data_IF_110759395021
#
_entry.id   IF_110759395021
#
_cell.length_a   1.000
_cell.length_b   1.000
_cell.length_c   1.000
_cell.angle_alpha   90.00
_cell.angle_beta   90.00
_cell.angle_gamma   90.00
#
_symmetry.space_group_name_H-M   'P 1'
#
loop_
_entity.id
_entity.type
_entity.pdbx_description
1 polymer ?
#
# COMPACT_ATOMS: atom_id res chain seq x y z
N UNK A 1 -17.24 13.45 -21.68
CA UNK A 1 -16.30 12.03 -21.87
C UNK A 1 -15.19 12.66 -22.68
N UNK A 2 -15.12 12.55 -24.14
CA UNK A 2 -13.91 13.85 -25.43
C UNK A 2 -13.19 14.60 -24.68
N UNK A 3 -14.27 15.13 -24.58
CA UNK A 3 -13.72 16.91 -23.68
C UNK A 3 -12.77 16.92 -22.34
N UNK A 4 -12.76 15.77 -21.86
CA UNK A 4 -12.15 16.37 -20.09
C UNK A 4 -11.08 15.45 -20.52
N UNK A 5 -10.78 13.92 -21.26
CA UNK A 5 -9.86 13.09 -21.61
C UNK A 5 -8.43 14.14 -22.73
N UNK A 6 -9.46 15.33 -23.51
CA UNK A 6 -8.63 16.37 -24.09
C UNK A 6 -7.83 17.44 -23.11
N UNK A 7 -8.76 17.95 -22.03
CA UNK A 7 -8.15 18.46 -21.17
C UNK A 7 -7.24 18.03 -20.28
N UNK A 8 -7.31 16.83 -19.85
CA UNK A 8 -6.19 15.95 -19.27
C UNK A 8 -4.84 15.80 -19.63
N UNK A 9 -5.08 15.75 -21.43
CA UNK A 9 -3.98 15.60 -22.16
C UNK A 9 -3.21 16.77 -22.45
N UNK A 10 -3.67 18.37 -22.78
CA UNK A 10 -3.55 19.30 -22.69
C UNK A 10 -2.69 19.99 -21.33
N UNK A 11 -3.39 19.59 -20.25
CA UNK A 11 -2.31 19.79 -18.76
C UNK A 11 -1.24 18.77 -18.86
N UNK A 12 -0.77 17.80 -19.00
CA UNK A 12 0.06 16.94 -19.36
C UNK A 12 0.50 18.01 -20.10
N UNK A 13 0.76 18.16 -21.55
CA UNK A 13 1.44 19.01 -22.52
C UNK A 13 2.19 19.93 -22.15
N UNK A 14 1.23 20.80 -21.20
CA UNK A 14 1.99 22.34 -20.72
C UNK A 14 2.95 22.20 -19.40
N UNK A 15 3.26 20.39 -18.78
CA UNK A 15 3.71 20.55 -17.19
C UNK A 15 5.40 20.36 -18.29
N UNK A 16 5.22 19.90 -19.64
CA UNK A 16 6.39 18.68 -20.37
C UNK A 16 7.76 19.88 -21.11
N UNK A 17 6.63 21.38 -20.97
CA UNK A 17 7.49 22.44 -21.38
C UNK A 17 9.06 23.41 -20.23
N UNK A 18 8.25 23.43 -19.05
CA UNK A 18 8.46 24.02 -17.70
C UNK A 18 9.61 23.37 -17.00
N UNK A 19 10.56 23.26 -16.94
CA UNK A 19 11.58 22.39 -16.39
C UNK A 19 11.38 21.16 -15.42
N UNK A 20 11.68 20.21 -15.93
CA UNK A 20 11.32 18.48 -15.66
C UNK A 20 11.42 18.34 -13.93
N UNK A 21 11.71 19.26 -13.08
CA UNK A 21 11.18 19.28 -11.68
C UNK A 21 10.29 19.99 -10.86
N UNK A 22 9.81 21.15 -11.64
CA UNK A 22 8.28 21.51 -10.82
C UNK A 22 7.39 20.98 -10.72
N UNK A 23 6.92 19.85 -12.06
CA UNK A 23 6.29 19.70 -12.09
C UNK A 23 6.26 17.74 -12.41
N UNK A 24 5.43 16.87 -11.57
CA UNK A 24 5.83 15.22 -12.24
C UNK A 24 4.78 14.53 -11.73
N UNK A 25 4.12 13.63 -12.87
CA UNK A 25 3.22 12.74 -12.46
C UNK A 25 4.03 11.37 -13.10
N UNK A 26 3.82 10.59 -11.83
CA UNK A 26 4.32 9.23 -11.74
C UNK A 26 3.33 7.81 -11.89
N UNK A 27 3.13 6.96 -12.26
CA UNK A 27 2.48 5.79 -11.86
C UNK A 27 2.87 4.71 -12.06
N UNK A 28 2.72 3.85 -11.02
CA UNK A 28 2.83 2.15 -11.44
C UNK A 28 1.65 1.32 -10.76
N UNK A 29 2.08 -0.15 -11.90
CA UNK A 29 1.28 -0.85 -11.97
C UNK A 29 2.00 -2.10 -11.71
N UNK A 30 1.31 -3.17 -10.93
CA UNK A 30 1.97 -4.39 -10.74
C UNK A 30 1.32 -5.79 -9.88
N UNK A 31 2.29 -6.40 -10.19
CA UNK A 31 1.76 -7.48 -8.94
C UNK A 31 2.95 -7.73 -7.77
N UNK A 32 2.30 -7.92 -6.31
CA UNK A 32 2.88 -8.59 -4.97
C UNK A 32 2.67 -10.12 -4.65
N UNK A 33 3.71 -10.60 -4.71
CA UNK A 33 3.64 -11.82 -4.09
C UNK A 33 3.81 -11.63 -2.47
N UNK A 34 3.11 -12.05 -2.03
CA UNK A 34 2.46 -11.66 -0.99
C UNK A 34 2.82 -13.35 -0.10
N UNK A 35 3.33 -13.33 0.99
CA UNK A 35 3.38 -14.42 2.27
C UNK A 35 2.77 -13.86 3.19
N UNK A 36 1.62 -14.37 3.59
CA UNK A 36 0.65 -14.24 4.73
C UNK A 36 1.41 -14.47 5.81
N UNK A 37 1.38 -14.23 6.94
CA UNK A 37 1.74 -15.01 8.48
C UNK A 37 1.07 -13.74 9.38
N UNK A 38 0.72 -14.85 10.80
CA UNK A 38 0.35 -14.49 11.75
C UNK A 38 -1.05 -14.84 12.75
N UNK A 39 -1.39 -14.19 13.24
CA UNK A 39 -2.63 -14.48 14.06
C UNK A 39 -3.33 -13.40 14.37
N UNK A 40 -5.04 -13.84 14.72
CA UNK A 40 -5.90 -12.61 15.25
C UNK A 40 -7.08 -13.41 15.98
N UNK A 41 -6.78 -12.95 17.46
CA UNK A 41 -7.47 -13.28 18.66
C UNK A 41 -8.55 -12.09 19.09
N UNK A 42 -9.36 -12.42 19.22
CA UNK A 42 -10.17 -11.43 19.34
C UNK A 42 -11.86 -11.72 19.90
N UNK A 43 -12.11 -11.03 21.11
CA UNK A 43 -13.80 -11.10 21.92
C UNK A 43 -14.23 -10.23 21.33
N UNK A 44 -14.15 -9.35 20.51
CA UNK A 44 -15.20 -8.12 19.88
C UNK A 44 -15.87 -8.76 18.58
N UNK A 45 -17.46 -8.93 18.96
CA UNK A 45 -18.28 -9.49 18.20
C UNK A 45 -18.89 -8.32 17.20
N UNK A 46 -18.03 -7.13 17.41
CA UNK A 46 -18.41 -6.05 16.49
C UNK A 46 -17.57 -5.74 15.19
N UNK A 47 -16.28 -6.37 15.23
CA UNK A 47 -15.25 -5.90 14.26
C UNK A 47 -15.03 -6.85 13.03
N UNK A 48 -14.08 -7.10 12.08
CA UNK A 48 -14.37 -7.87 10.87
C UNK A 48 -14.58 -9.65 10.83
N UNK A 49 -13.97 -10.11 11.75
CA UNK A 49 -14.77 -10.88 12.23
C UNK A 49 -15.75 -10.92 13.83
N UNK A 50 -17.12 -11.19 13.53
CA UNK A 50 -18.08 -11.50 15.10
C UNK A 50 -17.33 -12.66 15.59
N UNK A 51 -16.08 -12.33 16.00
CA UNK A 51 -15.37 -13.45 16.57
C UNK A 51 -15.33 -13.70 18.20
N UNK A 52 -15.34 -14.60 19.20
CA UNK A 52 -14.93 -14.91 20.08
C UNK A 52 -14.21 -15.92 19.91
N UNK A 53 -12.69 -16.07 19.69
CA UNK A 53 -11.89 -17.28 19.36
C UNK A 53 -10.29 -16.50 18.43
N UNK A 54 -10.21 -17.42 18.22
CA UNK A 54 -8.88 -16.92 17.29
C UNK A 54 -8.63 -17.63 15.43
N UNK A 55 -8.27 -16.29 14.85
CA UNK A 55 -7.68 -16.97 13.37
C UNK A 55 -6.14 -17.13 13.54
N UNK A 56 -6.02 -18.05 12.39
CA UNK A 56 -4.09 -18.62 11.92
C UNK A 56 -4.11 -18.52 10.80
N UNK A 57 -3.42 -17.62 10.08
CA UNK A 57 -3.15 -17.49 9.00
C UNK A 57 -2.34 -18.96 8.26
N UNK A 58 -3.15 -20.15 7.06
CA UNK A 58 -2.10 -20.91 6.89
C UNK A 58 -1.11 -20.78 6.12
N UNK A 59 0.11 -19.09 6.35
CA UNK A 59 1.04 -18.83 5.14
C UNK A 59 1.11 -19.66 4.11
N UNK A 60 0.13 -19.41 3.23
CA UNK A 60 0.13 -19.61 1.53
C UNK A 60 0.20 -18.32 0.98
N UNK A 61 1.23 -18.36 0.22
CA UNK A 61 1.52 -17.49 -0.89
C UNK A 61 0.59 -16.83 -2.07
N UNK A 62 -0.13 -15.68 -1.76
CA UNK A 62 -0.73 -15.14 -2.83
C UNK A 62 -0.41 -14.19 -4.14
N UNK A 63 -0.68 -13.97 -4.68
CA UNK A 63 -0.70 -12.89 -6.13
C UNK A 63 -1.36 -11.59 -6.44
N UNK A 64 -1.22 -10.60 -5.79
CA UNK A 64 -1.84 -10.02 -5.44
C UNK A 64 -1.57 -8.60 -6.41
N UNK A 65 -2.39 -7.69 -6.64
CA UNK A 65 -2.59 -6.37 -7.74
C UNK A 65 -1.99 -5.09 -6.82
N UNK A 66 -1.27 -4.37 -7.18
CA UNK A 66 -0.73 -2.99 -6.98
C UNK A 66 -1.08 -1.93 -7.93
N UNK A 67 -1.50 -0.60 -7.32
CA UNK A 67 -1.46 0.48 -8.31
C UNK A 67 -0.91 1.69 -7.58
N UNK A 68 0.01 2.64 -7.74
CA UNK A 68 0.19 3.90 -7.26
C UNK A 68 0.50 4.85 -8.78
N UNK A 69 -0.08 6.11 -7.62
CA UNK A 69 0.34 7.04 -8.89
C UNK A 69 0.91 8.44 -7.89
N UNK A 70 1.92 9.12 -7.90
CA UNK A 70 2.49 10.19 -7.40
C UNK A 70 2.42 11.53 -8.50
N UNK A 71 1.87 12.59 -7.58
CA UNK A 71 1.60 13.71 -8.60
C UNK A 71 2.59 14.73 -7.76
N UNK A 72 3.47 15.60 -8.00
CA UNK A 72 4.10 16.40 -7.70
C UNK A 72 3.56 17.94 -8.41
N UNK A 73 3.69 18.84 -7.53
CA UNK A 73 3.09 19.81 -8.20
C UNK A 73 3.76 21.48 -7.75
N UNK A 74 4.13 22.50 -8.21
CA UNK A 74 5.18 23.59 -8.44
C UNK A 74 4.34 24.84 -7.34
N UNK A 75 3.27 24.66 -6.45
CA UNK A 75 2.85 25.38 -5.85
C UNK A 75 3.80 25.00 -4.46
N UNK A 76 3.75 26.07 -3.72
CA UNK A 76 4.99 25.25 -2.97
C UNK A 76 4.62 25.31 -1.61
N UNK A 77 2.84 25.90 -1.32
CA UNK A 77 1.90 26.06 0.09
C UNK A 77 1.13 24.70 0.47
N UNK A 78 0.96 23.98 -1.31
CA UNK A 78 0.07 22.51 -1.20
C UNK A 78 0.94 21.69 -1.09
N UNK A 79 0.66 20.47 -0.49
CA UNK A 79 1.38 19.13 -0.36
C UNK A 79 1.17 18.66 -1.68
N UNK A 80 2.39 17.88 -2.45
CA UNK A 80 2.75 17.01 -3.05
C UNK A 80 1.71 15.55 -2.85
N UNK A 81 1.33 14.80 -3.85
CA UNK A 81 -0.28 13.54 -3.38
C UNK A 81 0.91 12.52 -4.18
N UNK A 82 0.66 11.64 -2.86
CA UNK A 82 0.77 9.81 -3.33
C UNK A 82 -0.78 9.29 -3.40
N UNK A 83 -1.35 8.59 -4.57
CA UNK A 83 -1.90 7.77 -3.82
C UNK A 83 -1.81 6.11 -3.68
N UNK A 84 -2.28 5.22 -3.45
CA UNK A 84 -1.45 4.06 -3.64
C UNK A 84 -3.13 3.28 -3.58
N UNK A 85 -3.07 1.80 -4.21
CA UNK A 85 -3.89 0.46 -4.30
C UNK A 85 -3.62 -0.77 -3.92
N UNK A 86 -3.77 -1.54 -3.19
CA UNK A 86 -3.21 -2.89 -2.80
C UNK A 86 -4.28 -3.73 -2.56
N UNK A 87 -4.40 -4.98 -3.12
CA UNK A 87 -5.12 -5.87 -2.58
C UNK A 87 -4.37 -6.64 -1.88
N UNK A 88 -4.65 -7.80 -0.90
CA UNK A 88 -4.04 -8.70 0.38
C UNK A 88 -5.26 -9.91 0.20
N UNK A 89 -4.93 -10.98 -0.16
CA UNK A 89 -5.35 -11.98 0.30
C UNK A 89 -4.94 -13.09 1.27
N UNK A 90 -5.61 -13.25 2.42
CA UNK A 90 -5.00 -14.24 3.53
C UNK A 90 -5.94 -15.41 3.29
N UNK A 91 -5.83 -16.80 3.19
CA UNK A 91 -6.62 -17.89 3.47
C UNK A 91 -5.80 -18.38 4.91
N UNK A 92 -6.96 -19.18 5.63
CA UNK A 92 -6.16 -19.50 7.15
C UNK A 92 -7.62 -20.78 7.85
N UNK A 93 -7.43 -20.75 9.21
CA UNK A 93 -8.42 -21.17 10.06
C UNK A 93 -8.91 -20.77 10.89
N UNK A 94 -10.21 -20.94 11.37
CA UNK A 94 -10.72 -20.11 12.89
C UNK A 94 -11.37 -21.20 13.62
N UNK A 95 -10.88 -20.94 14.95
CA UNK A 95 -11.46 -21.72 15.88
C UNK A 95 -12.13 -20.70 17.06
N UNK A 96 -13.00 -20.97 17.49
CA UNK A 96 -13.91 -20.44 18.47
C UNK A 96 -15.77 -20.23 18.12
N UNK A 97 -16.32 -18.94 18.69
CA UNK A 97 -17.85 -18.73 18.39
C UNK A 97 -17.61 -17.59 17.29
N UNK A 98 -18.64 -18.04 16.52
CA UNK A 98 -18.36 -16.90 15.38
C UNK A 98 -20.19 -16.64 15.11
N UNK A 99 -20.73 -15.57 15.36
CA UNK A 99 -21.81 -15.11 15.36
C UNK A 99 -22.79 -16.43 15.95
N UNK A 100 -22.36 -16.40 16.94
CA UNK A 100 -23.17 -17.80 18.04
C UNK A 100 -23.04 -18.83 18.18
N UNK A 101 -22.43 -19.47 16.73
CA UNK A 101 -22.04 -20.86 16.30
C UNK A 101 -20.51 -21.01 17.09
N UNK A 102 -20.31 -22.24 17.53
CA UNK A 102 -19.03 -22.54 17.55
C UNK A 102 -18.79 -23.15 16.37
N UNK A 103 -17.48 -23.10 15.73
CA UNK A 103 -16.43 -23.74 15.10
C UNK A 103 -15.00 -24.48 15.28
N UNK A 104 -14.40 -24.95 14.86
CA UNK A 104 -13.36 -25.67 15.02
C UNK A 104 -12.38 -26.20 13.75
N UNK A 105 -11.34 -25.14 13.69
CA UNK A 105 -10.23 -25.13 12.55
C UNK A 105 -11.33 -24.98 11.09
N UNK A 106 -11.91 -24.38 11.15
CA UNK A 106 -12.89 -23.55 10.19
C UNK A 106 -12.42 -22.78 8.80
N UNK A 107 -11.96 -23.30 7.64
CA UNK A 107 -11.40 -22.75 6.84
C UNK A 107 -12.29 -20.78 6.92
N UNK A 108 -11.24 -20.19 6.48
CA UNK A 108 -11.76 -19.11 6.48
C UNK A 108 -10.54 -18.29 5.24
N UNK A 109 -11.45 -17.63 4.53
CA UNK A 109 -10.48 -16.29 3.48
C UNK A 109 -10.77 -15.01 4.51
N UNK A 110 -9.67 -14.00 4.53
CA UNK A 110 -9.69 -12.55 4.34
C UNK A 110 -8.96 -12.24 3.20
N UNK A 111 -10.02 -11.30 2.64
CA UNK A 111 -9.53 -10.08 1.24
C UNK A 111 -10.02 -8.90 1.78
N UNK A 112 -8.59 -7.73 1.85
CA UNK A 112 -8.52 -6.75 2.17
C UNK A 112 -8.01 -5.62 1.00
N UNK A 113 -8.65 -4.50 1.04
CA UNK A 113 -8.47 -3.41 -0.23
C UNK A 113 -7.93 -2.71 0.57
N UNK A 114 -6.63 -2.23 0.29
CA UNK A 114 -6.35 -0.89 0.69
C UNK A 114 -5.82 0.27 -0.20
N UNK A 115 -6.44 1.25 0.94
CA UNK A 115 -6.29 2.71 0.09
C UNK A 115 -5.06 4.03 0.73
N UNK A 116 -4.65 4.03 0.06
CA UNK A 116 -3.53 4.96 0.83
C UNK A 116 -3.71 6.74 -0.11
N UNK A 117 -4.04 7.15 1.09
CA UNK A 117 -3.94 8.80 0.18
C UNK A 117 -2.92 9.33 1.38
N UNK A 118 -1.75 10.13 0.56
CA UNK A 118 -0.64 10.32 0.84
C UNK A 118 -0.40 11.85 0.79
N UNK A 119 -0.58 12.89 1.41
CA UNK A 119 -0.46 14.38 0.90
C UNK A 119 1.11 14.38 1.61
N UNK A 120 2.12 15.11 1.01
CA UNK A 120 3.76 14.74 1.43
C UNK A 120 4.61 16.31 0.76
N UNK A 121 5.52 16.65 1.50
CA UNK A 121 6.07 17.29 1.00
C UNK A 121 7.80 17.21 0.55
N UNK A 122 8.24 17.66 -0.44
CA UNK A 122 9.64 17.58 -0.28
C UNK A 122 10.39 18.04 0.59
N UNK A 123 11.50 17.41 1.26
CA UNK A 123 12.45 18.27 1.86
C UNK A 123 13.84 18.49 1.04
N UNK A 124 14.28 17.52 0.48
CA UNK A 124 15.37 17.34 -0.46
C UNK A 124 14.71 16.77 -1.62
N UNK A 125 14.74 17.89 -3.08
CA UNK A 125 14.24 17.72 -4.29
C UNK A 125 15.45 17.54 -4.97
N UNK A 126 15.33 16.18 -5.66
CA UNK A 126 16.33 15.64 -6.13
C UNK A 126 18.25 16.50 -6.05
N UNK A 127 18.43 16.53 -4.69
CA UNK A 127 19.85 17.46 -4.20
C UNK A 127 20.97 16.40 -4.26
N UNK A 128 21.52 16.55 -5.14
CA UNK A 128 22.79 15.67 -5.21
C UNK A 128 22.38 14.25 -5.61
N UNK A 129 21.20 14.04 -6.35
CA UNK A 129 20.41 13.01 -6.70
C UNK A 129 19.88 12.22 -5.71
N UNK A 130 19.28 13.11 -4.91
CA UNK A 130 18.61 12.50 -3.33
C UNK A 130 17.20 13.05 -3.21
N UNK A 131 16.38 12.43 -3.48
CA UNK A 131 14.55 12.86 -3.06
C UNK A 131 14.26 12.71 -1.67
N UNK A 132 14.20 13.09 -0.65
CA UNK A 132 13.29 13.05 0.75
C UNK A 132 12.05 13.48 0.18
N UNK A 133 10.92 13.12 0.98
CA UNK A 133 10.04 13.55 1.25
C UNK A 133 9.41 13.10 3.08
N UNK A 134 8.78 13.88 3.23
CA UNK A 134 7.89 13.70 4.48
C UNK A 134 6.63 13.76 4.12
N UNK A 135 5.66 13.16 4.74
CA UNK A 135 3.85 13.33 4.50
C UNK A 135 3.34 12.81 5.99
N UNK A 136 2.18 12.56 5.70
CA UNK A 136 1.03 11.58 6.79
C UNK A 136 0.37 10.82 5.18
N UNK A 137 0.32 9.58 5.89
CA UNK A 137 -0.95 8.85 4.83
C UNK A 137 -1.90 8.56 5.87
N UNK A 138 -3.18 8.80 5.26
CA UNK A 138 -4.46 8.12 5.77
C UNK A 138 -4.67 6.45 4.93
N UNK A 139 -4.31 5.15 5.60
CA UNK A 139 -4.36 4.17 5.35
C UNK A 139 -6.24 3.71 5.42
N UNK A 140 -6.84 3.46 3.87
CA UNK A 140 -8.37 2.74 4.42
C UNK A 140 -8.27 1.57 4.37
N UNK A 141 -8.63 0.73 4.62
CA UNK A 141 -8.40 -0.43 4.46
C UNK A 141 -10.33 -1.47 4.70
N UNK A 142 -10.10 -2.01 3.62
CA UNK A 142 -11.69 -2.34 3.43
C UNK A 142 -11.66 -3.85 3.38
N UNK A 143 -12.07 -4.89 4.40
CA UNK A 143 -11.68 -6.46 5.17
C UNK A 143 -13.03 -6.47 4.92
N UNK A 144 -12.96 -8.10 4.27
CA UNK A 144 -13.98 -8.98 4.25
C UNK A 144 -13.63 -10.35 4.54
N UNK A 145 -14.37 -10.53 5.32
CA UNK A 145 -14.03 -12.05 5.88
C UNK A 145 -15.01 -13.05 5.63
N UNK A 146 -14.82 -14.56 4.82
CA UNK A 146 -15.68 -15.24 4.45
C UNK A 146 -15.41 -16.93 5.32
N UNK A 147 -16.22 -17.37 5.91
CA UNK A 147 -16.06 -18.22 6.57
C UNK A 147 -17.02 -19.89 6.02
N UNK A 148 -16.82 -20.06 5.09
CA UNK A 148 -17.27 -21.47 3.93
C UNK A 148 -18.20 -22.00 4.96
N UNK A 149 -18.21 -23.21 6.29
CA UNK A 149 -18.60 -24.20 6.76
C UNK A 149 -20.14 -23.98 7.17
N UNK A 150 -19.77 -22.07 7.56
CA UNK A 150 -21.04 -21.82 8.24
C UNK A 150 -21.63 -20.81 7.73
N UNK A 151 -21.18 -20.30 6.26
CA UNK A 151 -21.99 -19.47 5.25
C UNK A 151 -22.37 -18.19 5.98
N UNK A 152 -20.71 -17.98 6.73
CA UNK A 152 -20.66 -16.57 7.26
C UNK A 152 -19.82 -15.45 6.35
N UNK A 153 -20.44 -14.08 6.17
CA UNK A 153 -19.52 -13.51 5.70
C UNK A 153 -19.59 -12.07 6.26
N UNK A 154 -18.58 -11.14 6.62
CA UNK A 154 -18.35 -9.97 7.38
C UNK A 154 -17.49 -9.02 6.28
N UNK A 155 -17.93 -7.67 6.90
CA UNK A 155 -17.14 -6.88 5.84
C UNK A 155 -17.22 -5.37 6.73
N UNK A 156 -15.59 -4.88 7.13
CA UNK A 156 -15.44 -3.77 8.01
C UNK A 156 -14.70 -2.70 6.97
N UNK A 157 -15.08 -1.78 7.31
CA UNK A 157 -13.90 -0.33 6.86
C UNK A 157 -13.19 0.43 7.75
N UNK A 158 -11.91 0.05 8.24
CA UNK A 158 -10.75 1.06 9.71
C UNK A 158 -10.10 2.35 8.39
N UNK A 159 -9.66 2.86 9.64
CA UNK A 159 -9.11 4.00 8.66
C UNK A 159 -7.67 4.60 9.85
N UNK A 160 -6.47 4.06 8.95
CA UNK A 160 -5.43 4.27 9.90
C UNK A 160 -4.63 5.22 9.86
N UNK A 161 -3.91 6.38 10.25
CA UNK A 161 -3.24 7.80 10.29
C UNK A 161 -2.02 7.08 10.40
N UNK A 162 -1.16 7.03 9.39
CA UNK A 162 0.69 6.92 9.46
C UNK A 162 1.42 8.24 9.54
N UNK A 163 2.28 7.81 9.79
CA UNK A 163 3.50 8.58 9.56
C UNK A 163 4.48 8.38 8.14
N UNK A 164 4.24 8.97 7.22
CA UNK A 164 5.14 8.67 5.55
C UNK A 164 6.36 9.55 5.70
N UNK A 165 7.54 8.51 5.05
CA UNK A 165 9.38 9.00 4.72
C UNK A 165 9.03 8.47 3.47
N UNK A 166 10.04 8.92 2.49
CA UNK A 166 10.74 8.78 1.25
C UNK A 166 11.99 8.72 0.75
N UNK A 167 12.62 8.16 0.89
CA UNK A 167 14.12 8.33 -0.21
C UNK A 167 13.91 7.82 -1.55
N UNK A 168 14.43 8.56 -2.37
CA UNK A 168 14.79 7.89 -3.52
C UNK A 168 16.26 8.58 -3.84
N UNK A 169 16.94 7.73 -4.41
CA UNK A 169 18.74 7.92 -5.21
C UNK A 169 18.27 7.75 -6.65
N UNK A 170 18.54 8.62 -7.33
CA UNK A 170 19.01 8.54 -8.67
C UNK A 170 20.55 8.15 -9.29
N UNK A 171 20.78 6.89 -9.61
CA UNK A 171 22.30 6.41 -9.69
C UNK A 171 22.77 7.48 -11.02
N UNK A 172 23.68 8.54 -10.47
CA UNK A 172 24.62 9.28 -11.30
C UNK A 172 24.90 8.26 -13.13
N UNK A 173 24.89 8.82 -13.95
CA UNK A 173 24.79 8.00 -15.49
C UNK A 173 24.49 7.12 -15.45
N UNK A 174 23.47 6.57 -14.67
CA UNK A 174 22.75 5.46 -15.43
C UNK A 174 20.92 5.69 -15.47
N UNK A 175 20.48 4.55 -15.65
CA UNK A 175 19.17 4.70 -16.09
C UNK A 175 18.50 3.97 -14.48
N UNK A 176 18.93 3.88 -13.38
CA UNK A 176 18.60 3.15 -12.63
C UNK A 176 18.11 3.96 -11.20
N UNK A 177 16.97 3.79 -10.83
CA UNK A 177 16.68 4.72 -9.26
C UNK A 177 16.44 3.78 -8.16
N UNK A 178 16.66 3.83 -6.99
CA UNK A 178 16.57 3.06 -6.02
C UNK A 178 15.93 3.69 -4.86
N UNK A 179 14.77 3.32 -4.39
CA UNK A 179 13.21 3.67 -3.55
C UNK A 179 13.26 2.86 -2.71
N UNK A 180 13.40 3.90 -1.49
CA UNK A 180 12.35 3.12 -0.05
C UNK A 180 11.38 3.89 0.34
N UNK A 181 10.70 3.51 1.03
CA UNK A 181 9.51 4.58 1.96
C UNK A 181 8.66 3.41 3.31
N UNK A 182 8.78 3.79 4.17
CA UNK A 182 7.72 3.86 5.73
C UNK A 182 6.80 4.50 5.64
N UNK A 183 5.77 3.95 5.97
CA UNK A 183 4.98 3.97 6.36
C UNK A 183 4.67 3.93 7.78
N UNK A 184 4.41 4.12 9.20
CA UNK A 184 4.80 3.79 10.21
C UNK A 184 3.58 4.63 11.50
N UNK A 185 3.13 4.12 12.63
CA UNK A 185 2.61 4.49 13.61
C UNK A 185 2.66 3.69 14.65
N UNK A 186 2.63 3.97 16.02
CA UNK A 186 2.87 3.61 17.23
C UNK A 186 2.03 3.97 18.61
N UNK A 187 1.73 3.78 19.08
CA UNK A 187 0.89 3.90 20.24
C UNK A 187 1.41 3.63 21.53
N UNK A 188 2.29 2.89 21.57
CA UNK A 188 3.54 2.02 22.23
C UNK A 188 2.48 0.55 23.18
N UNK A 189 1.59 -0.01 22.58
CA UNK A 189 0.87 -1.08 22.99
C UNK A 189 0.90 -1.64 21.58
N UNK A 190 0.48 -1.15 20.35
CA UNK A 190 -0.13 -1.46 18.93
C UNK A 190 1.08 -0.61 17.99
N UNK A 191 1.29 -1.18 17.33
CA UNK A 191 2.34 -1.35 15.99
C UNK A 191 1.94 -1.25 14.60
N UNK A 192 1.64 -0.35 13.88
CA UNK A 192 1.26 -0.63 12.34
C UNK A 192 2.37 0.17 11.56
N UNK A 193 2.97 -0.88 10.11
CA UNK A 193 4.01 -0.36 9.22
C UNK A 193 3.90 -0.64 7.94
N UNK A 194 4.13 -0.30 7.15
CA UNK A 194 4.30 -0.53 5.95
C UNK A 194 5.75 0.03 5.19
N UNK A 195 6.80 -0.90 4.59
CA UNK A 195 8.23 -0.48 4.21
C UNK A 195 7.64 -1.17 3.30
N UNK A 196 8.76 -0.65 2.50
CA UNK A 196 9.24 -0.85 0.56
C UNK A 196 10.67 -0.17 0.15
N UNK A 197 11.13 -1.24 -0.50
CA UNK A 197 12.16 -0.72 -1.13
C UNK A 197 12.13 -1.21 -2.65
N UNK A 198 12.55 -0.56 -3.33
CA UNK A 198 12.48 -1.12 -4.96
C UNK A 198 13.85 -0.03 -5.71
N UNK A 199 14.34 -0.95 -6.49
CA UNK A 199 14.61 -0.60 -7.87
C UNK A 199 13.99 -0.25 -9.38
N UNK A 200 14.50 0.86 -10.01
CA UNK A 200 13.37 0.70 -10.59
C UNK A 200 14.79 0.73 -12.27
N UNK A 201 13.87 0.62 -13.32
CA UNK A 201 15.15 0.80 -14.43
C UNK A 201 14.50 1.34 -15.46
N UNK A 202 15.06 2.82 -15.72
CA UNK A 202 13.99 3.81 -17.16
C UNK A 202 14.47 3.08 -18.40
N UNK A 203 13.51 3.53 -19.24
CA UNK A 203 13.61 3.05 -20.90
C UNK A 203 13.77 3.94 -21.60
N UNK A 204 14.89 4.58 -22.15
CA UNK A 204 15.17 5.93 -22.07
C UNK A 204 14.74 5.70 -24.11
N UNK A 205 13.77 5.56 -24.02
CA UNK A 205 13.50 5.19 -25.96
C UNK A 205 12.33 6.42 -26.33
N UNK A 206 11.59 6.76 -25.39
CA UNK A 206 10.60 7.91 -25.20
C UNK A 206 10.98 9.51 -24.73
N UNK A 207 11.34 10.53 -25.63
CA UNK A 207 11.91 11.54 -24.96
C UNK A 207 10.45 11.79 -23.96
N UNK A 208 9.24 11.73 -23.75
CA UNK A 208 8.16 12.64 -23.30
C UNK A 208 7.70 11.54 -22.14
N UNK A 209 7.74 10.56 -22.10
CA UNK A 209 6.84 9.61 -21.23
C UNK A 209 8.47 8.45 -21.38
N UNK A 210 8.60 8.25 -20.20
CA UNK A 210 9.67 7.74 -19.52
C UNK A 210 9.26 5.91 -18.76
N UNK A 211 9.28 5.15 -19.73
CA UNK A 211 8.65 4.01 -19.06
C UNK A 211 9.71 3.55 -18.24
N UNK A 212 9.50 2.58 -17.16
CA UNK A 212 10.21 1.67 -16.34
C UNK A 212 10.01 0.55 -16.11
N UNK A 213 10.86 -0.29 -15.86
CA UNK A 213 10.67 -2.00 -14.76
C UNK A 213 10.76 -1.35 -13.50
N UNK A 214 10.19 -1.77 -12.60
CA UNK A 214 10.16 -1.40 -11.15
C UNK A 214 10.35 -3.29 -10.37
N UNK A 215 11.04 -3.57 -9.54
CA UNK A 215 10.85 -4.38 -7.93
C UNK A 215 11.46 -4.14 -7.46
N UNK A 216 10.79 -4.90 -6.20
CA UNK A 216 11.27 -4.77 -4.76
C UNK A 216 10.21 -5.68 -3.72
N UNK A 217 10.87 -5.50 -2.50
CA UNK A 217 9.90 -5.70 -1.32
C UNK A 217 9.15 -5.39 -0.64
N UNK A 218 8.30 -5.71 0.01
CA UNK A 218 7.23 -4.66 0.91
C UNK A 218 7.16 -6.33 2.41
N UNK A 219 6.74 -4.91 3.11
CA UNK A 219 6.35 -5.84 4.06
C UNK A 219 5.60 -4.80 4.92
N UNK A 220 4.25 -5.32 5.11
CA UNK A 220 3.17 -5.02 5.96
C UNK A 220 3.04 -5.42 7.41
N UNK A 221 2.81 -4.92 8.29
CA UNK A 221 2.48 -5.59 9.89
C UNK A 221 1.51 -4.63 10.86
N UNK A 222 0.42 -5.24 11.11
CA UNK A 222 -0.42 -5.34 11.97
C UNK A 222 -0.19 -5.83 13.33
N UNK A 223 0.44 -4.89 14.20
CA UNK A 223 0.27 -6.01 15.61
C UNK A 223 0.01 -4.48 16.26
N UNK A 224 -1.29 -5.75 17.31
CA UNK A 224 -2.68 -4.61 17.95
C UNK A 224 -2.95 -5.25 18.48
N UNK A 225 -2.76 -4.48 19.88
CA UNK A 225 -3.27 -5.05 21.03
C UNK A 225 -3.85 -4.02 22.02
N UNK A 226 -5.15 -4.67 22.01
CA UNK A 226 -6.04 -3.61 22.57
C UNK A 226 -6.42 -4.88 23.49
N UNK A 227 -7.49 -4.35 24.88
CA UNK A 227 -8.29 -4.92 25.83
C UNK A 227 -8.99 -6.42 25.41
N UNK A 228 -9.12 -6.07 24.14
CA UNK A 228 -10.44 -7.31 23.61
C UNK A 228 -10.30 -7.61 22.26
N UNK A 229 -8.92 -7.10 21.79
CA UNK A 229 -8.08 -7.29 20.62
C UNK A 229 -6.96 -7.70 20.73
N UNK A 230 -6.13 -8.89 20.28
CA UNK A 230 -4.86 -9.12 19.77
C UNK A 230 -4.63 -9.25 18.18
N UNK A 231 -4.14 -8.80 17.35
CA UNK A 231 -3.41 -9.01 16.26
C UNK A 231 -1.99 -8.98 16.13
N UNK A 232 -1.30 -9.89 15.45
CA UNK A 232 0.07 -9.93 14.86
C UNK A 232 0.08 -10.58 13.65
N UNK A 233 -0.53 -9.37 12.22
CA UNK A 233 -1.31 -9.96 11.35
C UNK A 233 0.73 -9.56 10.18
N UNK A 234 1.59 -10.47 9.29
CA UNK A 234 2.10 -9.57 8.47
C UNK A 234 2.35 -10.23 7.16
N UNK A 235 2.14 -9.31 6.23
CA UNK A 235 2.36 -10.06 4.71
C UNK A 235 3.43 -9.08 4.02
N UNK A 236 4.27 -10.10 3.66
CA UNK A 236 5.25 -9.83 2.96
C UNK A 236 6.01 -10.47 1.55
N UNK A 237 6.92 -9.89 1.12
CA UNK A 237 7.47 -10.48 -0.35
C UNK A 237 7.98 -9.62 -1.34
N UNK A 238 8.19 -10.19 -2.43
CA UNK A 238 8.23 -9.27 -3.94
C UNK A 238 7.35 -8.91 -4.61
N UNK A 239 7.81 -7.96 -5.50
CA UNK A 239 6.81 -7.18 -6.72
C UNK A 239 7.51 -6.57 -7.37
N UNK A 240 6.65 -6.74 -8.36
CA UNK A 240 7.06 -6.19 -9.69
C UNK A 240 5.91 -5.96 -10.69
N UNK A 241 6.53 -4.67 -11.80
CA UNK A 241 5.72 -3.95 -12.18
C UNK A 241 6.46 -3.21 -13.15
N UNK A 242 5.40 -2.17 -13.70
CA UNK A 242 5.48 -1.57 -15.22
C UNK A 242 5.46 -0.01 -13.82
N UNK A 243 6.44 0.89 -14.57
CA UNK A 243 6.01 2.24 -14.14
C UNK A 243 6.21 3.24 -15.46
N UNK A 244 4.85 4.32 -15.45
CA UNK A 244 5.35 5.61 -16.23
C UNK A 244 5.55 6.37 -15.91
N UNK A 245 6.61 7.60 -15.94
CA UNK A 245 7.06 8.85 -15.29
C UNK A 245 6.58 10.11 -16.55
N UNK A 246 6.38 10.94 -16.27
CA UNK A 246 5.81 12.35 -17.15
C UNK A 246 6.53 13.27 -16.84
#
# INVERSE_FOLDING_TARGET
MKKILTSLVCMTMLAATANADLARVEMGVGSWQQTPSGSLETSDTSGVLSLDGTYTSAEEDSSEMYFWVLIKHPIPVLPNVRLEYVSIADEGTTTGIVNGIGVTDAETTIDMKQFDIIPYYNILDNTGWVTLDLGLDLKVIQSEADISSIHYSSDDTIVIPLIYVRTRVEIPATNIGVEADVKYITDGDSTVYDIRAKVDYTLDFIPVIQPALEVGYRIQKYDIDDSDTKMDLEYSGVYAGLMLRF
#
